data_IF_496815507118
#
_entry.id   IF_496815507118
#
_cell.length_a   1.000
_cell.length_b   1.000
_cell.length_c   1.000
_cell.angle_alpha   90.00
_cell.angle_beta   90.00
_cell.angle_gamma   90.00
#
_symmetry.space_group_name_H-M   'P 1'
#
loop_
_entity.id
_entity.type
_entity.pdbx_description
1 polymer ?
#
# COMPACT_ATOMS: atom_id res chain seq x y z
N UNK A 1 15.41 25.19 -4.05
CA UNK A 1 13.68 24.74 -4.83
C UNK A 1 14.20 23.14 -3.88
N UNK A 2 13.29 22.92 -2.79
CA UNK A 2 13.34 22.17 -2.09
C UNK A 2 12.01 20.97 -3.15
N UNK A 3 12.60 19.89 -3.68
CA UNK A 3 11.65 19.10 -4.06
C UNK A 3 10.88 18.41 -2.97
N UNK A 4 9.29 18.21 -3.02
CA UNK A 4 8.28 17.65 -1.85
C UNK A 4 8.92 16.50 -1.70
N UNK A 5 9.16 16.38 -0.60
CA UNK A 5 9.59 14.93 -0.40
C UNK A 5 8.36 13.83 -1.00
N UNK A 6 9.13 12.74 -1.27
CA UNK A 6 8.35 11.90 -2.06
C UNK A 6 7.30 11.05 -0.77
N UNK A 7 6.23 10.79 -1.24
CA UNK A 7 5.55 9.69 -0.24
C UNK A 7 4.85 8.66 -0.70
N UNK A 8 5.11 7.46 -0.02
CA UNK A 8 5.30 6.07 -0.03
C UNK A 8 4.01 5.49 0.62
N UNK A 9 2.43 5.02 0.39
CA UNK A 9 1.82 4.91 1.08
C UNK A 9 2.11 3.25 0.97
N UNK A 10 2.08 2.35 2.09
CA UNK A 10 1.85 0.96 2.08
C UNK A 10 0.30 0.66 2.43
N UNK A 11 -0.15 -0.01 1.43
CA UNK A 11 -1.51 -0.50 1.78
C UNK A 11 -1.21 -2.00 2.23
N UNK A 12 -2.39 -2.67 3.54
CA UNK A 12 -2.46 -3.80 4.13
C UNK A 12 -3.74 -4.05 3.49
N UNK A 13 -3.67 -5.52 3.26
CA UNK A 13 -4.28 -6.42 2.96
C UNK A 13 -5.68 -6.11 3.13
N UNK A 14 -6.51 -5.95 4.28
CA UNK A 14 -7.48 -5.29 4.68
C UNK A 14 -7.85 -3.78 3.64
N UNK A 15 -6.98 -3.31 3.43
CA UNK A 15 -7.64 -1.43 2.26
C UNK A 15 -8.09 -2.74 0.83
N UNK A 16 -6.98 -3.84 0.39
CA UNK A 16 -7.61 -4.15 -0.64
C UNK A 16 -8.46 -5.18 -0.90
N UNK A 17 -9.10 -5.28 0.16
CA UNK A 17 -10.16 -6.24 0.36
C UNK A 17 -11.48 -5.54 0.34
N UNK A 18 -11.19 -4.54 1.78
CA UNK A 18 -12.29 -2.81 1.70
C UNK A 18 -12.46 -2.35 -0.28
N UNK A 19 -11.64 -2.09 -0.62
CA UNK A 19 -11.84 -1.31 -1.94
C UNK A 19 -10.52 -2.15 -2.83
N UNK A 20 -10.65 -2.84 -3.91
CA UNK A 20 -9.66 -3.62 -4.77
C UNK A 20 -9.31 -2.22 -5.43
N UNK A 21 -9.84 -0.97 -5.78
CA UNK A 21 -9.32 -0.27 -6.86
C UNK A 21 -8.84 0.97 -6.01
N UNK A 22 -8.45 0.47 -4.58
CA UNK A 22 -7.45 1.96 -3.30
C UNK A 22 -6.35 2.02 -4.28
N UNK A 23 -5.46 1.63 -4.69
CA UNK A 23 -3.85 1.71 -5.35
C UNK A 23 -4.60 2.73 -6.41
N UNK A 24 -5.20 3.27 -6.76
CA UNK A 24 -5.89 4.27 -7.64
C UNK A 24 -6.07 6.07 -6.74
N UNK A 25 -5.77 5.53 -5.56
CA UNK A 25 -7.06 6.75 -4.64
C UNK A 25 -5.75 7.73 -4.33
N UNK A 26 -4.43 7.12 -4.66
CA UNK A 26 -3.08 7.90 -4.24
C UNK A 26 -2.45 8.97 -4.83
N UNK A 27 -3.21 9.08 -5.66
CA UNK A 27 -2.97 10.67 -6.77
C UNK A 27 -1.06 10.78 -7.47
N UNK A 28 -0.25 11.40 -6.97
CA UNK A 28 0.95 11.08 -7.88
C UNK A 28 2.07 10.57 -6.57
N UNK A 29 1.29 9.96 -5.62
CA UNK A 29 2.28 9.39 -4.38
C UNK A 29 2.37 7.66 -5.27
N UNK A 30 3.91 7.26 -4.51
CA UNK A 30 4.20 5.77 -5.00
C UNK A 30 3.04 4.96 -3.79
N UNK A 31 2.76 3.94 -4.57
CA UNK A 31 1.75 2.88 -3.63
C UNK A 31 2.37 1.78 -3.16
N UNK A 32 2.64 0.88 -2.51
CA UNK A 32 3.35 -0.16 -2.04
C UNK A 32 2.94 -1.02 -1.80
N UNK A 33 2.88 -2.16 -2.24
CA UNK A 33 2.22 -3.29 -1.76
C UNK A 33 3.09 -4.18 -1.03
N UNK A 34 3.11 -4.64 0.01
CA UNK A 34 4.21 -5.73 0.78
C UNK A 34 4.12 -7.06 -0.18
N UNK A 35 4.65 -7.60 -0.04
CA UNK A 35 4.87 -9.08 -0.82
C UNK A 35 4.05 -9.89 0.10
N UNK A 36 3.96 -10.03 1.80
CA UNK A 36 3.07 -10.06 3.06
C UNK A 36 1.70 -10.08 2.23
N UNK A 37 1.43 -9.10 2.12
CA UNK A 37 -0.08 -8.44 1.38
C UNK A 37 -0.48 -9.51 0.11
N UNK A 38 0.65 -9.51 -1.11
CA UNK A 38 -0.14 -10.56 -2.06
C UNK A 38 0.02 -11.89 -1.56
N UNK A 39 0.79 -12.66 -0.74
CA UNK A 39 0.63 -13.62 -0.09
C UNK A 39 -0.70 -13.78 0.97
N UNK A 40 -1.01 -12.75 1.49
CA UNK A 40 -2.40 -13.32 2.18
C UNK A 40 -3.91 -12.59 1.16
N UNK A 41 -3.37 -12.08 0.14
CA UNK A 41 -4.71 -11.75 -0.93
C UNK A 41 -4.13 -13.24 -1.68
N UNK A 42 -3.70 -14.03 -1.92
CA UNK A 42 -3.41 -15.31 -2.28
C UNK A 42 -3.89 -16.82 -1.38
N UNK A 43 -3.92 -16.62 -0.22
CA UNK A 43 -4.30 -17.16 0.39
C UNK A 43 -5.97 -16.95 0.76
N UNK A 44 -6.21 -16.03 0.84
CA UNK A 44 -7.53 -16.08 1.15
C UNK A 44 -8.42 -15.72 -0.25
N UNK A 45 -7.79 -15.80 -1.50
CA UNK A 45 -8.64 -15.59 -2.84
C UNK A 45 -9.68 -16.71 -2.74
N UNK A 46 -9.90 -17.89 -2.48
CA UNK A 46 -10.39 -18.98 -2.59
C UNK A 46 -11.16 -19.10 -1.27
N UNK A 47 -11.38 -18.16 -0.50
CA UNK A 47 -12.47 -18.31 0.69
C UNK A 47 -13.83 -17.55 0.70
N UNK A 48 -14.72 -16.96 1.73
CA UNK A 48 -16.04 -17.01 1.29
C UNK A 48 -16.10 -16.07 0.20
N UNK A 49 -17.85 -16.33 -0.79
CA UNK A 49 -17.63 -15.28 -1.76
C UNK A 49 -17.07 -14.20 -1.79
N UNK A 50 -17.14 -13.46 -0.71
CA UNK A 50 -17.31 -11.80 -0.74
C UNK A 50 -16.02 -11.62 -0.85
N UNK A 51 -15.16 -12.21 0.27
CA UNK A 51 -13.61 -11.82 0.68
C UNK A 51 -12.85 -12.03 -0.65
N UNK A 52 -13.25 -13.58 -1.23
CA UNK A 52 -12.31 -13.86 -2.12
C UNK A 52 -12.35 -13.52 -3.39
N UNK A 53 -13.92 -12.88 -3.71
CA UNK A 53 -13.83 -11.79 -5.27
C UNK A 53 -12.73 -10.44 -4.90
N UNK A 54 -13.26 -10.10 -3.82
CA UNK A 54 -12.20 -9.23 -3.61
C UNK A 54 -11.09 -9.13 -3.70
N UNK A 55 -10.08 -9.97 -3.14
CA UNK A 55 -9.19 -10.16 -3.06
C UNK A 55 -8.42 -10.82 -4.63
N UNK A 56 -9.45 -11.46 -5.45
CA UNK A 56 -9.42 -11.76 -6.47
C UNK A 56 -8.95 -10.40 -7.88
N UNK A 57 -9.70 -9.40 -7.52
CA UNK A 57 -10.08 -8.05 -8.48
C UNK A 57 -9.06 -6.59 -7.85
N UNK A 58 -8.34 -7.34 -6.91
CA UNK A 58 -7.14 -6.81 -6.08
C UNK A 58 -5.98 -7.10 -6.98
N UNK A 59 -6.03 -8.63 -7.15
CA UNK A 59 -4.89 -9.28 -7.81
C UNK A 59 -4.85 -8.78 -9.18
N UNK A 60 -6.33 -8.88 -9.93
CA UNK A 60 -5.75 -8.74 -11.30
C UNK A 60 -6.06 -6.94 -11.61
N UNK A 61 -5.71 -6.44 -10.88
CA UNK A 61 -5.85 -4.91 -10.89
C UNK A 61 -4.52 -4.49 -10.79
N UNK A 62 -3.46 -5.04 -9.72
CA UNK A 62 -2.09 -5.25 -9.58
C UNK A 62 -1.58 -5.60 -11.30
N UNK A 63 -1.95 -7.10 -11.51
CA UNK A 63 -1.43 -7.21 -12.67
C UNK A 63 -1.24 -6.44 -13.83
N UNK A 64 -3.03 -5.86 -13.60
CA UNK A 64 -3.06 -4.81 -15.02
C UNK A 64 -1.62 -3.64 -14.90
N UNK A 65 -1.57 -3.32 -13.79
CA UNK A 65 -0.50 -2.20 -13.38
C UNK A 65 0.65 -2.76 -13.93
N UNK A 66 1.07 -3.86 -13.50
CA UNK A 66 2.71 -4.10 -13.66
C UNK A 66 2.70 -4.80 -15.20
N UNK A 67 1.96 -5.17 -15.82
CA UNK A 67 1.89 -5.47 -17.01
C UNK A 67 3.12 -6.87 -17.49
N UNK A 68 3.54 -6.23 -18.10
CA UNK A 68 5.33 -6.96 -18.46
C UNK A 68 6.31 -6.18 -17.74
N UNK A 69 6.46 -5.52 -17.14
CA UNK A 69 7.67 -4.60 -16.69
C UNK A 69 8.36 -5.61 -16.18
N UNK A 70 9.74 -5.09 -16.29
CA UNK A 70 10.99 -5.82 -15.46
C UNK A 70 10.92 -5.72 -13.93
N UNK A 71 11.71 -6.77 -13.56
CA UNK A 71 11.45 -6.88 -12.09
C UNK A 71 12.51 -5.06 -11.36
N UNK A 72 13.25 -4.51 -11.77
CA UNK A 72 13.79 -3.35 -11.54
C UNK A 72 12.54 -2.26 -11.28
N UNK A 73 11.62 -2.13 -12.55
CA UNK A 73 10.84 -1.26 -12.01
C UNK A 73 9.19 -1.81 -11.73
N UNK A 74 9.48 -3.17 -11.31
CA UNK A 74 8.34 -3.38 -10.52
C UNK A 74 8.28 -2.95 -8.77
N UNK A 75 9.50 -3.05 -8.83
CA UNK A 75 10.17 -3.15 -7.31
C UNK A 75 10.85 -1.55 -7.09
N UNK A 76 10.72 -0.61 -8.16
CA UNK A 76 10.95 0.85 -8.27
C UNK A 76 9.52 1.57 -8.55
N UNK A 77 9.12 1.56 -8.52
CA UNK A 77 7.46 1.92 -9.25
C UNK A 77 7.39 2.08 -10.66
N UNK A 78 5.70 1.38 -10.44
CA UNK A 78 5.43 1.51 -12.31
C UNK A 78 3.86 2.46 -12.59
N UNK A 79 4.38 3.34 -12.93
CA UNK A 79 3.05 4.55 -13.06
C UNK A 79 1.54 3.38 -13.38
N UNK A 80 1.08 4.40 -12.98
CA UNK A 80 -0.63 3.66 -12.86
C UNK A 80 -1.03 4.94 -13.85
N UNK A 81 -2.15 4.15 -14.97
CA UNK A 81 -3.01 5.03 -15.50
C UNK A 81 -4.19 4.94 -15.92
N UNK A 82 -5.24 5.31 -15.70
CA UNK A 82 -6.70 5.48 -15.04
C UNK A 82 -7.07 4.94 -16.49
N UNK A 83 -6.39 5.43 -17.76
CA UNK A 83 -7.35 5.39 -19.24
C UNK A 83 -5.85 5.45 -20.01
N UNK A 84 -6.07 5.41 -21.18
CA UNK A 84 -4.80 5.66 -22.14
C UNK A 84 -4.11 6.95 -22.25
N UNK A 85 -5.42 7.53 -22.23
CA UNK A 85 -5.24 9.44 -22.52
C UNK A 85 -4.72 10.00 -21.17
N UNK A 86 -5.34 9.49 -20.30
CA UNK A 86 -4.82 10.61 -19.25
C UNK A 86 -3.25 10.52 -18.80
N UNK A 87 -2.80 11.36 -18.15
CA UNK A 87 -1.46 10.90 -17.45
C UNK A 87 -1.53 10.02 -16.01
N UNK A 88 -0.40 9.35 -15.68
CA UNK A 88 -0.26 8.97 -14.72
C UNK A 88 -0.45 9.22 -13.61
N UNK A 89 -1.54 8.60 -12.67
CA UNK A 89 -2.07 8.72 -11.18
C UNK A 89 -1.65 8.18 -10.12
N UNK A 90 0.34 8.16 -10.24
CA UNK A 90 1.01 8.09 -8.99
C UNK A 90 2.06 7.10 -9.39
N UNK A 91 2.28 5.94 -8.97
CA UNK A 91 3.00 4.41 -9.64
C UNK A 91 2.87 3.52 -8.46
N UNK A 92 2.81 2.01 -8.84
CA UNK A 92 2.82 0.80 -7.88
C UNK A 92 3.93 0.10 -7.74
N UNK A 93 4.75 0.00 -6.82
CA UNK A 93 5.54 -0.80 -6.62
C UNK A 93 5.26 -2.07 -5.96
N UNK A 94 5.96 -3.08 -5.76
CA UNK A 94 5.83 -4.33 -4.72
C UNK A 94 7.29 -4.45 -4.02
N UNK A 95 6.98 -4.22 -2.49
CA UNK A 95 7.94 -4.38 -1.44
C UNK A 95 8.25 -5.74 -1.54
N UNK A 96 9.16 -6.30 -1.92
CA UNK A 96 10.28 -7.44 -1.59
C UNK A 96 10.26 -7.54 0.20
N UNK A 97 9.98 -9.20 0.98
CA UNK A 97 10.81 -9.26 1.42
C UNK A 97 12.26 -8.90 1.53
N UNK A 98 12.95 -8.49 2.73
CA UNK A 98 14.16 -8.64 3.03
C UNK A 98 14.77 -9.78 3.32
N UNK A 99 15.56 -10.72 3.27
CA UNK A 99 16.22 -11.60 3.58
C UNK A 99 17.49 -10.90 4.96
N UNK A 100 17.60 -11.61 6.00
CA UNK A 100 18.65 -10.41 7.38
C UNK A 100 17.72 -10.85 8.44
N UNK A 101 18.53 -11.22 9.52
CA UNK A 101 18.13 -10.15 10.86
C UNK A 101 17.75 -8.90 10.90
N UNK A 102 16.59 -8.88 11.40
CA UNK A 102 16.45 -7.31 11.34
C UNK A 102 17.28 -6.34 12.44
N UNK A 103 17.72 -5.53 11.82
CA UNK A 103 18.65 -4.64 12.89
C UNK A 103 17.36 -4.29 14.12
N UNK A 104 18.08 -4.67 14.79
CA UNK A 104 17.49 -3.76 16.90
C UNK A 104 15.72 -4.57 17.20
N UNK A 105 15.32 -4.45 17.96
CA UNK A 105 14.34 -5.02 18.73
C UNK A 105 13.18 -4.18 18.06
N UNK A 106 12.90 -4.80 16.92
CA UNK A 106 11.39 -4.34 15.86
C UNK A 106 10.32 -5.18 16.74
N UNK A 107 9.33 -5.07 15.86
CA UNK A 107 8.01 -6.32 16.52
C UNK A 107 8.55 -7.77 16.18
N UNK A 108 7.96 -8.67 17.02
CA UNK A 108 8.37 -9.89 16.76
C UNK A 108 7.38 -10.50 15.62
N UNK A 109 8.87 -10.81 14.35
CA UNK A 109 8.38 -11.23 13.17
C UNK A 109 7.29 -12.22 12.65
N UNK A 110 6.75 -12.85 13.82
CA UNK A 110 5.87 -14.34 13.75
C UNK A 110 4.76 -13.69 13.27
N UNK A 111 3.80 -12.39 13.23
CA UNK A 111 2.83 -12.34 12.26
C UNK A 111 2.83 -11.18 11.61
N UNK A 112 1.85 -11.32 10.58
CA UNK A 112 2.15 -10.57 9.20
C UNK A 112 1.91 -9.14 9.52
N UNK A 113 1.21 -8.93 10.03
CA UNK A 113 1.19 -7.40 10.74
C UNK A 113 2.66 -6.57 10.76
N UNK A 114 2.87 -7.07 12.08
CA UNK A 114 4.26 -7.24 12.72
C UNK A 114 5.49 -7.00 11.74
N UNK A 115 5.72 -8.11 10.46
CA UNK A 115 6.74 -7.95 9.57
C UNK A 115 6.11 -6.82 8.72
N UNK A 116 5.18 -6.48 8.28
CA UNK A 116 4.91 -5.27 7.34
C UNK A 116 5.57 -3.98 8.35
N UNK A 117 4.91 -4.00 9.63
CA UNK A 117 5.86 -2.62 9.88
C UNK A 117 7.41 -2.44 10.03
N UNK A 118 7.71 -3.92 10.36
CA UNK A 118 9.39 -4.14 10.57
C UNK A 118 10.21 -3.65 9.00
N UNK A 119 9.16 -4.24 7.89
CA UNK A 119 10.02 -4.25 6.85
C UNK A 119 9.77 -1.94 6.22
N UNK A 120 8.36 -1.38 6.72
CA UNK A 120 8.11 -0.06 6.39
C UNK A 120 9.88 0.67 7.29
N UNK A 121 9.92 0.71 8.41
CA UNK A 121 11.27 0.78 9.08
C UNK A 121 12.18 0.50 8.63
N UNK A 122 12.94 -0.84 8.14
CA UNK A 122 13.77 -1.12 7.31
C UNK A 122 13.69 -0.05 6.21
N UNK A 123 12.71 0.02 5.18
CA UNK A 123 12.52 1.30 4.29
C UNK A 123 12.85 2.44 4.54
N UNK A 124 12.17 3.06 5.93
CA UNK A 124 12.46 4.13 6.15
C UNK A 124 13.97 4.66 6.55
N UNK A 125 14.48 3.46 7.00
CA UNK A 125 16.14 3.77 7.50
C UNK A 125 17.00 4.21 5.94
N UNK A 126 16.60 3.18 5.41
CA UNK A 126 17.18 3.36 3.69
C UNK A 126 16.70 4.43 3.18
N UNK A 127 15.60 5.04 3.10
CA UNK A 127 15.26 6.00 2.21
C UNK A 127 14.48 7.01 2.89
N UNK A 128 15.34 8.00 3.82
CA UNK A 128 15.01 9.01 4.43
C UNK A 128 14.47 10.21 3.83
N UNK A 129 14.80 10.22 2.17
CA UNK A 129 14.25 11.16 1.32
C UNK A 129 12.82 11.03 1.63
N UNK A 130 12.18 9.42 1.77
CA UNK A 130 10.96 9.13 1.23
C UNK A 130 10.09 9.09 2.56
N UNK A 131 8.81 9.53 2.63
CA UNK A 131 8.03 9.52 3.85
C UNK A 131 7.14 8.07 3.91
N UNK A 132 7.18 7.25 4.54
CA UNK A 132 6.33 5.88 4.14
C UNK A 132 5.49 6.03 5.49
N UNK A 133 4.10 5.68 4.80
CA UNK A 133 2.63 5.88 5.48
C UNK A 133 2.09 4.43 5.65
N UNK A 134 1.63 4.14 6.28
CA UNK A 134 0.68 2.51 6.87
C UNK A 134 -0.23 3.24 6.36
N UNK A 135 -1.07 2.65 5.73
CA UNK A 135 -2.24 2.64 5.59
C UNK A 135 -2.90 1.08 5.81
N UNK A 136 -4.11 0.93 6.63
CA UNK A 136 -4.56 0.22 7.02
C UNK A 136 -6.26 0.15 8.02
N UNK A 137 -6.89 -0.52 7.99
CA UNK A 137 -8.12 -0.36 8.44
C UNK A 137 -8.33 -1.42 10.15
N UNK A 138 -7.13 -1.60 10.61
CA UNK A 138 -6.91 -2.42 11.98
C UNK A 138 -6.46 -1.41 12.75
N UNK A 139 -6.95 -0.86 13.70
CA UNK A 139 -6.96 0.05 14.61
C UNK A 139 -5.38 -0.20 15.25
N UNK A 140 -5.30 -1.66 15.85
CA UNK A 140 -4.37 -2.21 16.56
C UNK A 140 -3.15 -2.06 16.02
N UNK A 141 -2.99 -2.08 14.31
CA UNK A 141 -1.60 -1.93 13.66
C UNK A 141 -1.35 -0.45 13.63
N UNK A 142 -2.05 0.25 13.44
CA UNK A 142 -2.14 2.11 13.25
C UNK A 142 -1.23 2.13 14.73
N UNK A 143 -1.90 1.74 15.65
CA UNK A 143 -1.14 1.94 17.07
C UNK A 143 0.05 1.25 17.22
N UNK A 144 0.35 0.37 16.51
CA UNK A 144 2.06 -0.36 16.57
C UNK A 144 2.92 0.17 15.78
N UNK A 145 2.65 0.61 14.57
CA UNK A 145 3.14 1.50 14.04
C UNK A 145 3.49 2.95 14.10
N UNK A 146 3.11 3.61 14.89
CA UNK A 146 2.51 5.19 15.68
C UNK A 146 3.79 4.85 16.53
N UNK A 147 3.90 3.73 17.25
CA UNK A 147 4.18 3.23 18.36
C UNK A 147 6.04 3.09 18.10
N UNK A 148 5.65 2.59 16.93
CA UNK A 148 7.56 2.32 16.15
C UNK A 148 8.03 3.20 15.04
N UNK A 149 7.30 4.70 15.80
CA UNK A 149 7.52 6.02 15.02
C UNK A 149 7.54 5.76 13.28
N UNK A 150 6.44 5.34 12.92
CA UNK A 150 5.88 4.85 11.61
C UNK A 150 4.66 5.66 11.22
N UNK A 151 4.19 6.94 10.40
CA UNK A 151 2.88 7.51 10.39
C UNK A 151 2.19 6.14 9.43
N UNK A 152 0.56 6.01 9.88
CA UNK A 152 -0.17 5.28 9.87
C UNK A 152 -1.57 6.29 9.73
N UNK A 153 -2.53 5.73 9.11
CA UNK A 153 -3.83 5.93 8.27
C UNK A 153 -4.84 5.16 8.00
N UNK A 154 -6.29 5.58 8.83
CA UNK A 154 -7.06 4.33 8.07
C UNK A 154 -7.67 4.89 6.42
N UNK A 155 -7.90 3.96 5.87
CA UNK A 155 -8.24 4.07 4.31
C UNK A 155 -9.55 4.40 4.32
N UNK A 156 -10.13 5.99 3.76
CA UNK A 156 -11.24 6.54 3.62
C UNK A 156 -11.51 6.16 2.10
N UNK A 157 -12.53 6.05 1.51
CA UNK A 157 -12.44 6.65 0.07
C UNK A 157 -12.30 8.00 -0.20
N UNK A 158 -11.86 8.79 0.71
CA UNK A 158 -11.89 10.17 1.14
C UNK A 158 -12.38 11.36 0.14
N UNK A 159 -11.71 11.00 -1.22
CA UNK A 159 -11.99 11.66 -2.70
C UNK A 159 -12.97 11.59 -2.96
N UNK A 160 -13.80 10.78 -2.82
CA UNK A 160 -15.50 10.43 -3.61
C UNK A 160 -16.40 11.21 -2.25
N UNK A 161 -15.92 10.87 -1.26
CA UNK A 161 -16.87 11.15 0.19
C UNK A 161 -16.72 13.08 0.16
N UNK A 162 -15.38 13.46 -0.17
CA UNK A 162 -15.01 14.96 0.20
C UNK A 162 -15.89 15.77 -0.92
N UNK A 163 -16.04 15.15 -2.31
CA UNK A 163 -16.54 15.96 -3.24
C UNK A 163 -17.95 15.53 -3.02
N UNK A 164 -18.58 14.85 -2.55
CA UNK A 164 -19.93 14.55 -2.17
C UNK A 164 -20.20 15.66 -1.07
N UNK A 165 -19.26 15.63 -0.38
CA UNK A 165 -19.55 16.55 1.45
C UNK A 165 -19.61 18.26 0.36
N UNK A 166 -18.88 18.05 -0.55
CA UNK A 166 -18.66 19.59 -1.10
C UNK A 166 -19.71 19.83 -2.03
N UNK A 167 -20.09 18.59 -2.36
CA UNK A 167 -21.15 19.56 -3.10
C UNK A 167 -22.54 19.47 -2.13
N UNK A 168 -22.98 19.15 -1.39
CA UNK A 168 -23.94 18.95 -0.29
C UNK A 168 -23.78 20.14 0.44
N UNK A 169 -22.82 20.86 1.08
CA UNK A 169 -22.44 21.91 1.73
C UNK A 169 -22.71 23.15 1.03
N UNK A 170 -22.71 23.01 -0.28
CA UNK A 170 -22.68 24.09 -1.36
C UNK A 170 -23.39 25.27 -1.03
#
# INVERSE_FOLDING_TARGET
>A
MTASAQKAYVLDTNVLIHDPSALLSFEEHLVVIPMTVLEELDALKNSNRHVGAECRAAIRLIDQVLKDEPPERIRAGVPIHRSDTDPPCGSLAILMNKSGEPHEAYLPNDKNDNRIINRIIQCQLEHKHCKYILVTKDINMRLKARACNIDAQDYHNDQLVSDVRQLNTG
#
